data_IF_998529012858
#
_entry.id   IF_998529012858
#
_cell.length_a   1.000
_cell.length_b   1.000
_cell.length_c   1.000
_cell.angle_alpha   90.00
_cell.angle_beta   90.00
_cell.angle_gamma   90.00
#
_symmetry.space_group_name_H-M   'P 1'
#
loop_
_entity.id
_entity.type
_entity.pdbx_description
1 polymer ?
#
# COMPACT_ATOMS: atom_id res chain seq x y z
N UNK A 1 -2.66 13.07 7.87
CA UNK A 1 -3.11 13.36 6.23
C UNK A 1 -3.69 14.52 6.49
N UNK A 2 -4.88 15.23 7.18
CA UNK A 2 -4.99 16.56 7.11
C UNK A 2 -3.77 17.95 7.50
N UNK A 3 -3.12 17.37 8.28
CA UNK A 3 -1.74 18.12 8.76
C UNK A 3 -0.95 18.25 7.44
N UNK A 4 -0.58 17.52 7.00
CA UNK A 4 -0.03 17.59 5.80
C UNK A 4 -0.57 18.47 4.43
N UNK A 5 -2.11 17.98 4.58
CA UNK A 5 -2.86 18.95 3.21
C UNK A 5 -2.47 20.39 3.47
N UNK A 6 -2.65 21.23 4.72
CA UNK A 6 -2.20 22.25 4.61
C UNK A 6 -1.39 23.21 5.17
N UNK A 7 0.08 22.50 4.91
CA UNK A 7 1.31 23.25 5.27
C UNK A 7 2.09 22.83 6.63
N UNK A 8 1.13 21.46 7.26
CA UNK A 8 1.84 21.28 8.27
C UNK A 8 2.92 20.43 8.71
N UNK A 9 3.27 19.68 9.76
CA UNK A 9 4.75 19.72 9.30
C UNK A 9 4.44 17.84 8.49
N UNK A 10 5.35 18.16 7.73
CA UNK A 10 6.10 16.37 6.93
C UNK A 10 6.76 16.17 7.35
N UNK A 11 7.45 16.52 8.58
CA UNK A 11 8.32 15.29 9.59
C UNK A 11 7.84 13.74 9.02
N UNK A 12 8.62 13.35 9.12
CA UNK A 12 8.78 11.74 9.58
C UNK A 12 8.33 11.20 11.25
N UNK A 13 8.55 12.03 11.79
CA UNK A 13 7.86 11.79 13.37
C UNK A 13 6.42 12.19 13.56
N UNK A 14 6.09 13.12 12.74
CA UNK A 14 4.32 13.50 12.86
C UNK A 14 3.39 12.26 12.46
N UNK A 15 4.21 11.08 12.42
CA UNK A 15 3.38 10.47 12.24
C UNK A 15 3.91 8.78 12.54
N UNK A 16 3.29 8.10 13.58
CA UNK A 16 3.83 6.59 13.89
C UNK A 16 4.17 5.56 12.44
N UNK A 17 2.84 6.10 11.73
CA UNK A 17 2.99 4.98 10.21
C UNK A 17 4.00 5.66 9.63
N UNK A 18 4.13 6.94 9.69
CA UNK A 18 4.73 7.18 8.47
C UNK A 18 6.23 6.65 9.16
N UNK A 19 6.57 6.92 10.16
CA UNK A 19 8.24 6.25 11.09
C UNK A 19 8.28 4.92 10.36
N UNK A 20 7.27 4.45 10.56
CA UNK A 20 7.12 2.80 10.98
C UNK A 20 7.53 2.55 8.81
N UNK A 21 6.75 3.26 8.27
CA UNK A 21 7.14 2.94 6.58
C UNK A 21 8.35 3.37 6.12
N UNK A 22 9.10 4.41 6.73
CA UNK A 22 10.12 5.17 6.39
C UNK A 22 11.81 3.76 6.72
N UNK A 23 11.39 3.53 7.75
CA UNK A 23 12.13 2.43 8.62
C UNK A 23 12.40 1.15 7.58
N UNK A 24 10.50 0.82 7.00
CA UNK A 24 11.14 -0.17 6.41
C UNK A 24 11.32 -0.19 5.29
N UNK A 25 11.34 1.09 4.35
CA UNK A 25 11.97 1.51 3.36
C UNK A 25 13.49 1.53 3.40
N UNK A 26 13.97 2.17 4.43
CA UNK A 26 15.49 1.91 4.93
C UNK A 26 16.11 0.71 4.70
N UNK A 27 15.17 -0.76 5.54
CA UNK A 27 15.78 -1.85 5.82
C UNK A 27 15.91 -2.24 4.27
N UNK A 28 14.99 -2.24 3.58
CA UNK A 28 14.61 -2.58 2.30
C UNK A 28 16.11 -2.20 1.38
N UNK A 29 16.07 -0.55 1.17
CA UNK A 29 17.33 0.25 0.38
C UNK A 29 18.72 -0.78 0.69
N UNK A 30 19.14 -1.01 2.17
CA UNK A 30 19.85 -1.48 2.91
C UNK A 30 20.36 -2.89 2.36
N UNK A 31 19.36 -3.64 2.29
CA UNK A 31 19.50 -5.04 1.36
C UNK A 31 19.48 -5.07 -0.13
N UNK A 32 19.25 -3.82 -0.40
CA UNK A 32 19.56 -3.47 -1.93
C UNK A 32 18.62 -4.65 -2.78
N UNK A 33 17.11 -4.47 -2.19
CA UNK A 33 15.99 -4.70 -2.57
C UNK A 33 15.50 -3.96 -3.62
N UNK A 34 13.89 -4.28 -3.87
CA UNK A 34 13.06 -3.37 -4.65
C UNK A 34 11.90 -3.71 -3.93
N UNK A 35 10.97 -2.58 -3.65
CA UNK A 35 9.87 -2.34 -2.94
C UNK A 35 8.31 -1.51 -3.68
N UNK A 36 7.49 -1.96 -3.73
CA UNK A 36 6.09 -0.90 -4.13
C UNK A 36 5.16 -0.78 -2.95
N UNK A 37 4.82 0.23 -3.11
CA UNK A 37 4.30 1.09 -1.92
C UNK A 37 3.35 1.73 -2.72
N UNK A 38 1.94 0.74 -1.87
CA UNK A 38 0.24 1.09 -2.36
C UNK A 38 -0.17 2.02 -1.65
N UNK A 39 -1.14 3.27 -1.87
CA UNK A 39 -1.28 4.34 -1.30
C UNK A 39 -3.05 4.37 -2.08
N UNK A 40 -4.16 4.64 -1.51
CA UNK A 40 -5.41 4.88 -2.01
C UNK A 40 -5.69 6.29 -2.64
N UNK A 41 -4.52 7.33 -2.09
CA UNK A 41 -4.77 8.37 -2.46
C UNK A 41 -3.46 9.02 -3.28
N UNK A 42 -3.94 9.82 -4.38
CA UNK A 42 -2.49 10.68 -4.77
C UNK A 42 -1.75 11.39 -4.16
N UNK A 43 -2.33 12.05 -3.34
CA UNK A 43 -1.50 12.93 -2.57
C UNK A 43 -1.08 12.41 -1.44
N UNK A 44 -1.54 11.31 -0.85
CA UNK A 44 -0.65 10.61 0.16
C UNK A 44 0.46 10.39 -0.87
N UNK A 45 0.51 9.67 -2.16
CA UNK A 45 1.53 9.33 -2.71
C UNK A 45 2.55 10.03 -3.07
N UNK A 46 2.25 11.73 -3.32
CA UNK A 46 3.16 12.68 -3.49
C UNK A 46 3.85 13.18 -2.03
N UNK A 47 3.31 12.83 -1.10
CA UNK A 47 3.78 13.11 0.34
C UNK A 47 4.99 12.22 0.54
N UNK A 48 4.62 10.93 0.35
CA UNK A 48 5.43 9.36 0.65
C UNK A 48 6.60 9.96 -0.22
N UNK A 49 6.52 9.85 -1.75
CA UNK A 49 7.70 10.12 -2.50
C UNK A 49 8.09 11.32 -1.98
N UNK A 50 8.26 12.55 -1.85
CA UNK A 50 8.75 13.97 -1.09
C UNK A 50 9.64 13.33 0.37
N UNK A 51 9.11 12.57 1.33
CA UNK A 51 9.65 12.09 2.35
C UNK A 51 10.72 11.16 2.47
N UNK A 52 10.56 10.12 1.23
CA UNK A 52 11.47 8.67 0.85
C UNK A 52 12.27 9.90 -0.30
N UNK A 53 12.54 10.30 -0.48
CA UNK A 53 13.34 11.20 -0.96
C UNK A 53 14.69 11.92 -0.13
N UNK A 54 14.10 12.63 0.44
CA UNK A 54 14.65 13.34 1.74
C UNK A 54 15.21 12.41 2.72
N UNK A 55 14.69 11.56 2.99
CA UNK A 55 14.86 10.58 4.57
C UNK A 55 16.19 9.89 3.99
N UNK A 56 15.98 9.17 2.69
CA UNK A 56 16.22 7.87 2.48
C UNK A 56 17.38 7.83 1.06
N UNK A 57 17.53 9.25 0.65
CA UNK A 57 18.65 9.58 -0.18
C UNK A 57 18.30 8.94 -1.27
N UNK A 58 16.95 8.78 -2.32
CA UNK A 58 16.68 7.60 -3.38
C UNK A 58 15.44 8.42 -4.39
N UNK A 59 15.51 8.60 -5.03
CA UNK A 59 14.24 9.16 -5.99
C UNK A 59 12.85 7.97 -6.34
N UNK A 60 11.89 7.85 -5.35
CA UNK A 60 11.08 7.02 -5.95
C UNK A 60 10.10 7.48 -7.00
N UNK A 61 9.81 6.56 -7.56
CA UNK A 61 8.99 6.71 -9.04
C UNK A 61 7.40 6.65 -8.63
N UNK A 62 6.26 7.53 -9.10
CA UNK A 62 5.28 7.61 -8.74
C UNK A 62 4.59 7.24 -10.10
N UNK A 63 3.49 5.98 -9.69
CA UNK A 63 2.42 5.88 -10.64
C UNK A 63 1.09 5.82 -10.15
N UNK A 64 0.48 6.91 -11.13
CA UNK A 64 -0.79 7.09 -10.87
C UNK A 64 -1.56 7.28 -12.02
N UNK A 65 -2.85 7.90 -11.47
CA UNK A 65 -4.01 7.76 -12.33
C UNK A 65 -3.92 8.90 -13.93
N UNK A 66 -3.45 9.80 -13.49
CA UNK A 66 -3.21 11.40 -14.56
C UNK A 66 -1.78 11.09 -15.19
N UNK A 67 -0.88 9.78 -15.12
CA UNK A 67 -0.08 9.39 -16.23
C UNK A 67 -0.57 9.27 -17.97
N UNK A 68 -0.33 9.66 -18.54
CA UNK A 68 0.02 9.08 -19.79
C UNK A 68 0.38 7.90 -19.87
N UNK A 69 -0.65 6.74 -21.01
CA UNK A 69 0.36 5.64 -21.24
C UNK A 69 1.56 5.26 -21.85
N UNK A 70 2.23 6.25 -22.60
CA UNK A 70 3.71 6.28 -22.33
C UNK A 70 3.97 6.86 -21.37
N UNK A 71 4.04 7.45 -20.06
CA UNK A 71 4.44 7.71 -19.05
C UNK A 71 4.42 6.55 -18.29
N UNK A 72 3.08 5.79 -18.29
CA UNK A 72 3.24 4.31 -17.30
C UNK A 72 3.99 3.37 -17.99
N UNK A 73 4.06 3.10 -18.99
CA UNK A 73 5.48 2.50 -19.59
C UNK A 73 6.89 2.30 -19.31
N UNK A 74 7.10 3.96 -19.42
CA UNK A 74 8.59 4.13 -19.48
C UNK A 74 8.62 4.00 -16.89
N UNK A 75 8.02 4.32 -16.50
CA UNK A 75 7.78 4.27 -15.28
C UNK A 75 8.48 2.34 -14.83
N UNK A 76 7.43 1.71 -16.00
CA UNK A 76 7.28 0.41 -15.35
C UNK A 76 8.85 -0.13 -15.99
N UNK A 77 9.45 0.18 -17.34
CA UNK A 77 10.73 -0.19 -17.89
C UNK A 77 11.61 0.03 -16.63
N UNK A 78 11.64 1.23 -16.15
CA UNK A 78 12.79 1.95 -15.46
C UNK A 78 12.80 0.81 -14.39
N UNK A 79 11.56 0.80 -13.61
CA UNK A 79 11.56 0.07 -12.19
C UNK A 79 11.68 -1.12 -12.36
N UNK A 80 11.79 -1.81 -13.20
CA UNK A 80 12.17 -3.32 -14.07
C UNK A 80 13.37 -3.39 -13.77
N UNK A 81 14.04 -2.54 -14.98
CA UNK A 81 15.44 -2.67 -15.67
C UNK A 81 17.32 -1.44 -15.01
N UNK A 82 16.14 -0.29 -14.32
CA UNK A 82 17.16 0.56 -13.74
C UNK A 82 17.53 -0.29 -12.12
N UNK A 83 18.56 -0.19 -12.00
CA UNK A 83 19.08 -0.51 -10.72
C UNK A 83 19.06 0.34 -9.41
N UNK A 84 18.90 1.63 -9.78
CA UNK A 84 18.50 2.66 -9.18
C UNK A 84 16.95 2.94 -8.42
N UNK A 85 15.85 2.53 -9.67
CA UNK A 85 14.99 2.57 -9.32
C UNK A 85 14.51 1.85 -8.77
N UNK A 86 14.17 1.94 -7.16
CA UNK A 86 14.33 0.73 -5.89
C UNK A 86 13.01 1.15 -5.61
N UNK A 87 12.22 2.14 -5.35
CA UNK A 87 11.45 2.74 -4.65
C UNK A 87 10.10 2.98 -5.93
N UNK A 88 9.09 2.18 -6.18
CA UNK A 88 7.53 2.76 -7.09
C UNK A 88 6.59 3.21 -5.71
N UNK A 89 5.85 4.16 -5.76
CA UNK A 89 5.10 4.30 -5.07
C UNK A 89 3.69 4.25 -6.46
N UNK A 90 2.58 3.69 -6.07
CA UNK A 90 1.14 3.27 -7.27
C UNK A 90 0.10 3.99 -6.04
N UNK A 91 -0.29 4.77 -6.67
CA UNK A 91 -2.08 5.13 -6.35
C UNK A 91 -2.68 3.35 -7.39
N UNK A 92 -3.76 3.46 -6.48
CA UNK A 92 -4.52 2.05 -6.38
C UNK A 92 -5.33 2.67 -7.68
N UNK A 93 -5.86 3.67 -7.58
CA UNK A 93 -7.11 4.02 -8.47
C UNK A 93 -6.33 3.53 -10.11
N UNK A 94 -4.85 4.01 -10.36
CA UNK A 94 -4.38 4.28 -11.76
C UNK A 94 -3.61 2.47 -11.63
N UNK A 95 -3.93 1.86 -10.51
CA UNK A 95 -3.03 0.48 -10.87
C UNK A 95 -3.92 -0.85 -11.26
N UNK A 96 -5.74 -0.76 -11.92
CA UNK A 96 -6.71 -1.28 -12.06
C UNK A 96 -6.18 -2.76 -13.19
N UNK A 97 -4.81 -2.11 -14.08
CA UNK A 97 -4.50 -2.85 -15.50
C UNK A 97 -3.47 -3.70 -15.68
N UNK A 98 -3.35 -4.75 -14.89
CA UNK A 98 -2.20 -6.04 -15.63
C UNK A 98 -0.88 -5.83 -15.31
N UNK A 99 -0.67 -4.57 -14.45
CA UNK A 99 1.00 -4.65 -14.21
C UNK A 99 1.78 -5.60 -13.59
N UNK A 100 2.55 -5.72 -14.36
CA UNK A 100 3.71 -7.07 -13.93
C UNK A 100 4.99 -6.07 -13.42
N UNK A 101 5.40 -6.32 -12.60
CA UNK A 101 6.03 -5.63 -11.45
C UNK A 101 7.37 -6.29 -10.93
N UNK A 102 7.63 -7.22 -11.66
CA UNK A 102 8.61 -8.81 -10.81
C UNK A 102 9.45 -8.42 -10.50
N UNK A 103 10.18 -7.38 -10.29
CA UNK A 103 11.68 -7.25 -9.63
C UNK A 103 11.46 -6.49 -8.35
N UNK A 104 10.15 -6.08 -8.25
CA UNK A 104 10.20 -6.09 -6.34
C UNK A 104 9.92 -7.23 -5.85
N UNK A 105 10.43 -7.17 -4.62
CA UNK A 105 10.52 -8.47 -3.74
C UNK A 105 10.22 -8.00 -2.15
N UNK A 106 9.52 -6.40 -2.52
CA UNK A 106 8.89 -6.23 -1.54
C UNK A 106 7.21 -5.33 -1.67
N UNK A 107 6.41 -5.44 -1.19
CA UNK A 107 5.17 -4.91 -1.24
C UNK A 107 4.73 -4.15 0.06
N UNK A 108 4.11 -2.81 -0.12
CA UNK A 108 4.03 -2.65 1.01
C UNK A 108 2.62 -1.53 0.94
N UNK A 109 1.70 -2.08 1.68
CA UNK A 109 0.37 -1.16 2.28
C UNK A 109 0.11 -0.55 2.81
N UNK A 110 0.16 0.96 2.24
CA UNK A 110 0.44 1.92 2.82
C UNK A 110 -0.92 2.56 3.61
N UNK A 111 -2.11 2.57 3.36
CA UNK A 111 -3.10 2.55 3.24
C UNK A 111 -3.83 1.10 3.32
N UNK A 112 -5.22 0.71 4.34
CA UNK A 112 -5.70 -0.59 4.52
C UNK A 112 -6.83 -0.58 3.11
N UNK A 113 -7.20 -1.54 2.54
CA UNK A 113 -8.69 -1.41 1.53
C UNK A 113 -9.13 -2.30 3.05
N UNK A 114 -10.45 -1.81 2.29
CA UNK A 114 -12.11 -2.12 2.92
C UNK A 114 -12.30 -3.61 1.90
N UNK A 115 -11.48 -3.94 0.89
CA UNK A 115 -11.75 -5.44 0.39
C UNK A 115 -10.51 -5.55 0.16
N UNK A 116 -10.62 -7.34 1.19
CA UNK A 116 -8.71 -8.02 0.99
C UNK A 116 -8.55 -8.32 -0.51
N UNK A 117 -9.69 -8.84 -1.30
CA UNK A 117 -9.67 -8.76 -2.65
C UNK A 117 -8.35 -8.16 -3.56
N UNK A 118 -8.47 -6.80 -3.13
CA UNK A 118 -7.90 -5.60 -4.12
C UNK A 118 -6.75 -5.61 -3.28
N UNK A 119 -6.33 -6.25 -1.94
CA UNK A 119 -5.11 -5.89 -1.68
C UNK A 119 -4.40 -7.23 -2.27
N UNK A 120 -4.99 -8.52 -2.26
CA UNK A 120 -4.50 -10.09 -2.67
C UNK A 120 -4.15 -8.77 -4.01
N UNK A 121 -5.28 -8.81 -5.37
CA UNK A 121 -5.02 -8.21 -6.49
C UNK A 121 -3.50 -7.05 -6.89
N UNK A 122 -3.64 -6.20 -5.47
CA UNK A 122 -2.10 -5.70 -5.51
C UNK A 122 -0.99 -6.11 -5.43
N UNK A 123 -1.23 -7.15 -4.59
CA UNK A 123 0.46 -8.30 -4.21
C UNK A 123 0.40 -9.10 -5.36
N UNK A 124 -0.51 -9.66 -6.19
CA UNK A 124 -0.24 -10.49 -7.15
C UNK A 124 0.28 -10.11 -8.40
N UNK A 125 0.75 -8.40 -8.27
CA UNK A 125 1.40 -7.59 -9.64
C UNK A 125 2.55 -7.86 -9.43
N UNK A 126 3.23 -8.44 -7.99
CA UNK A 126 4.82 -8.87 -7.85
C UNK A 126 4.62 -10.62 -8.06
N UNK A 127 3.51 -11.06 -7.70
CA UNK A 127 3.44 -12.72 -7.70
C UNK A 127 3.41 -13.28 -8.97
N UNK A 128 3.64 -12.88 -10.17
CA UNK A 128 3.42 -13.08 -11.46
C UNK A 128 4.58 -14.41 -11.97
N UNK A 129 4.13 -15.26 -12.94
CA UNK A 129 5.04 -15.90 -13.50
C UNK A 129 6.21 -15.90 -14.05
N UNK A 130 7.55 -15.81 -13.07
CA UNK A 130 8.69 -15.02 -13.76
C UNK A 130 9.69 -14.36 -12.18
N UNK A 131 8.46 -14.50 -11.10
CA UNK A 131 8.83 -14.01 -9.72
C UNK A 131 9.42 -15.45 -8.98
N UNK A 132 10.66 -15.46 -9.06
CA UNK A 132 11.86 -16.80 -8.35
C UNK A 132 11.53 -16.50 -6.95
N UNK A 133 11.43 -15.46 -6.49
CA UNK A 133 11.85 -14.95 -5.04
C UNK A 133 10.87 -14.84 -4.47
N UNK A 134 10.90 -14.88 -2.75
CA UNK A 134 9.58 -14.85 -1.85
C UNK A 134 9.54 -13.47 -1.83
N UNK A 135 8.21 -13.05 -2.14
CA UNK A 135 8.02 -11.50 -1.55
C UNK A 135 7.13 -11.47 -0.33
N UNK A 136 7.98 -10.25 0.22
CA UNK A 136 7.44 -9.95 1.90
C UNK A 136 6.04 -8.88 1.43
N UNK A 137 5.09 -8.80 2.82
CA UNK A 137 4.11 -7.93 2.33
C UNK A 137 3.83 -7.33 3.54
N UNK A 138 4.01 -6.27 3.84
CA UNK A 138 4.35 -5.07 5.10
C UNK A 138 2.96 -4.64 4.73
N UNK A 139 2.27 -4.14 5.86
CA UNK A 139 0.29 -3.67 6.15
C UNK A 139 0.83 -2.78 7.57
N UNK A 140 0.54 -1.78 6.83
CA UNK A 140 0.96 -0.58 7.65
C UNK A 140 -0.99 -0.13 8.58
N UNK A 141 -0.65 -0.65 9.62
CA UNK A 141 -1.72 -0.51 10.57
C UNK A 141 -1.89 0.61 11.80
N UNK A 142 -2.55 1.06 12.03
CA UNK A 142 -2.40 2.62 13.07
C UNK A 142 -2.75 2.00 14.38
N UNK A 143 -2.58 1.55 15.74
CA UNK A 143 -3.64 1.04 16.69
C UNK A 143 -4.35 1.93 17.16
N UNK A 144 -4.88 1.49 17.95
CA UNK A 144 -6.26 2.68 18.46
C UNK A 144 -6.67 3.29 17.32
N UNK A 145 -6.72 2.90 16.50
CA UNK A 145 -7.97 3.56 15.05
C UNK A 145 -8.84 2.78 14.98
N UNK A 146 -9.56 2.63 14.20
CA UNK A 146 -10.21 2.42 12.98
C UNK A 146 -9.69 1.69 12.09
N UNK A 147 -8.47 1.82 11.94
CA UNK A 147 -7.67 0.79 10.59
C UNK A 147 -7.86 -0.50 11.08
N UNK A 148 -7.13 -0.68 13.19
CA UNK A 148 -7.28 -1.84 13.98
C UNK A 148 -8.54 -2.51 13.52
N UNK A 149 -9.60 -1.83 14.08
CA UNK A 149 -10.94 -2.90 13.70
C UNK A 149 -11.57 -3.43 12.78
N UNK A 150 -11.22 -2.55 11.63
CA UNK A 150 -11.03 -2.73 10.13
C UNK A 150 -10.36 -4.50 10.03
N UNK A 151 -8.87 -4.22 10.39
CA UNK A 151 -8.03 -5.45 10.08
C UNK A 151 -8.51 -6.63 10.86
N UNK A 152 -9.31 -6.41 11.95
CA UNK A 152 -9.74 -7.75 12.89
C UNK A 152 -10.86 -8.34 12.17
N UNK A 153 -11.92 -7.58 12.04
CA UNK A 153 -13.01 -7.88 10.66
C UNK A 153 -12.89 -8.63 9.65
N UNK A 154 -11.90 -7.93 8.81
CA UNK A 154 -11.70 -8.60 7.65
C UNK A 154 -10.68 -9.82 7.86
N UNK A 155 -10.28 -10.02 9.11
CA UNK A 155 -9.28 -11.00 9.51
C UNK A 155 -10.62 -12.11 9.42
N UNK A 156 -11.46 -11.84 10.88
CA UNK A 156 -12.22 -12.86 11.63
C UNK A 156 -13.51 -13.48 10.10
N UNK A 157 -13.59 -12.21 8.92
CA UNK A 157 -14.55 -12.45 8.18
C UNK A 157 -13.56 -13.62 6.69
N UNK A 158 -12.34 -12.99 6.56
CA UNK A 158 -11.58 -14.47 6.02
C UNK A 158 -11.61 -15.73 6.64
N UNK A 159 -11.25 -15.80 7.39
CA UNK A 159 -11.42 -17.00 8.65
C UNK A 159 -12.60 -18.07 8.59
N UNK A 160 -13.87 -17.02 8.33
CA UNK A 160 -15.03 -17.49 8.53
C UNK A 160 -15.37 -17.77 7.35
N UNK A 161 -14.79 -17.20 5.78
CA UNK A 161 -14.99 -17.28 4.71
C UNK A 161 -14.21 -18.89 4.22
N UNK A 162 -12.97 -19.15 4.62
CA UNK A 162 -12.25 -20.03 4.74
C UNK A 162 -12.75 -21.58 5.09
N UNK A 163 -13.60 -21.23 6.44
CA UNK A 163 -14.24 -22.17 7.20
C UNK A 163 -15.95 -22.12 6.23
N UNK A 164 -16.47 -21.89 5.53
CA UNK A 164 -17.16 -21.96 4.96
C UNK A 164 -16.97 -21.71 2.95
N UNK A 165 -16.40 -23.06 2.82
CA UNK A 165 -16.22 -23.17 1.22
C UNK A 165 -17.18 -22.64 0.64
N UNK A 166 -17.64 -21.51 0.42
CA UNK A 166 -19.07 -21.05 -0.28
C UNK A 166 -18.87 -19.64 -1.03
N UNK A 167 -18.74 -19.35 -2.05
CA UNK A 167 -19.57 -18.07 -2.72
C UNK A 167 -19.11 -16.83 -2.55
N UNK A 168 -18.73 -16.01 -3.27
CA UNK A 168 -18.59 -15.16 -3.80
C UNK A 168 -18.72 -13.49 -2.87
N UNK A 169 -18.30 -12.84 -2.98
CA UNK A 169 -18.40 -11.14 -3.09
C UNK A 169 -19.68 -10.42 -2.19
N UNK A 170 -19.70 -10.47 -1.03
CA UNK A 170 -20.61 -9.28 -0.22
C UNK A 170 -19.34 -8.88 0.72
N UNK A 171 -18.46 -7.76 0.96
CA UNK A 171 -17.70 -7.00 1.99
C UNK A 171 -17.79 -6.19 2.69
N UNK A 172 -18.72 -5.21 1.96
CA UNK A 172 -19.01 -4.09 2.96
C UNK A 172 -20.25 -3.32 2.72
N UNK A 173 -20.62 -3.36 1.48
CA UNK A 173 -22.02 -3.04 1.20
C UNK A 173 -23.21 -3.15 2.33
N UNK A 174 -23.01 -4.57 3.36
CA UNK A 174 -24.15 -4.91 3.96
C UNK A 174 -23.45 -4.91 4.87
N UNK A 175 -22.51 -3.75 5.76
CA UNK A 175 -22.56 -3.59 7.61
C UNK A 175 -23.58 -3.34 7.97
N UNK A 176 -23.83 -3.86 8.83
CA UNK A 176 -25.70 -3.12 9.69
C UNK A 176 -24.98 -1.58 10.40
N UNK A 177 -25.68 -0.93 11.05
CA UNK A 177 -25.47 0.45 11.08
C UNK A 177 -25.21 0.06 12.64
N UNK A 178 -24.96 -1.15 13.38
CA UNK A 178 -24.81 -1.66 14.62
C UNK A 178 -22.59 -1.60 14.32
N UNK A 179 -22.66 -2.11 13.37
CA UNK A 179 -21.38 -2.68 12.65
C UNK A 179 -20.70 -1.27 12.68
N UNK A 180 -20.91 -0.35 11.64
CA UNK A 180 -20.70 0.47 11.24
C UNK A 180 -20.44 1.61 12.93
N UNK A 181 -21.22 1.90 13.26
CA UNK A 181 -20.92 2.26 14.30
C UNK A 181 -19.77 1.70 15.53
N UNK A 182 -19.58 0.48 16.01
CA UNK A 182 -19.05 0.22 16.33
C UNK A 182 -17.21 0.18 15.57
N UNK A 183 -17.12 0.76 14.24
CA UNK A 183 -16.29 0.50 13.78
C UNK A 183 -15.29 2.06 13.68
N UNK A 184 -16.14 2.83 14.45
CA UNK A 184 -15.95 4.42 14.36
C UNK A 184 -15.64 4.57 15.89
N UNK A 185 -16.49 3.80 17.00
CA UNK A 185 -16.09 4.27 18.15
C UNK A 185 -14.81 3.92 18.91
N UNK A 186 -13.96 4.97 18.74
CA UNK A 186 -12.92 4.89 19.58
C UNK A 186 -12.62 4.48 21.27
N UNK A 187 -11.82 3.27 21.30
CA UNK A 187 -11.94 2.81 22.52
C UNK A 187 -11.17 3.80 23.36
N UNK A 188 -12.31 4.49 24.31
CA UNK A 188 -11.35 5.19 25.45
C UNK A 188 -9.79 5.21 26.38
#
# INVERSE_FOLDING_TARGET
>A
PYQFLKGGDMSREASGKMDKCISTVESILSSNEKALIFTQYKEMGDILCKIISDECNTNPLFFHGSLTVPQREDLITRFQTEDDAKIMVLSLKAGGTGLNLTSATNVIHYDLWWNPAVEDQATDRTYRIGQDKNVMVHRMITLGTFEEKIDEMLKSKKELADLAVYEGEKIITELSDEEIYEIFTLSA
#
